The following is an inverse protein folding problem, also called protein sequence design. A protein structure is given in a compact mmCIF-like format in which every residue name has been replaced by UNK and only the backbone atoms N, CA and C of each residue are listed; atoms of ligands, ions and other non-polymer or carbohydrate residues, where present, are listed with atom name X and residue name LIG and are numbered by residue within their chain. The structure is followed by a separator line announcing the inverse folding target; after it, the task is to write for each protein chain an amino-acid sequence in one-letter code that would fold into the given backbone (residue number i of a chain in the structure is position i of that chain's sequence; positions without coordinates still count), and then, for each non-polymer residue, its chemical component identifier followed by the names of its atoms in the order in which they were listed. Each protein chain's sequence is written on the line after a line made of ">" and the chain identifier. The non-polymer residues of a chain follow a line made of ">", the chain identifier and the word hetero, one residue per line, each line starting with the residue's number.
data_IF_425557140805
#
_entry.id   IF_425557140805
#
_cell.length_a   1.000
_cell.length_b   1.000
_cell.length_c   1.000
_cell.angle_alpha   90.00
_cell.angle_beta   90.00
_cell.angle_gamma   90.00
#
_symmetry.space_group_name_H-M   'P 1'
#
loop_
_entity.id
_entity.type
_entity.pdbx_description
1 polymer ?
#
# COMPACT_ATOMS: atom_id res chain seq x y z
N UNK A 1 5.71 -2.38 17.82
CA UNK A 1 5.12 -0.81 18.71
C UNK A 1 5.21 0.05 17.52
N UNK A 2 5.76 0.40 16.92
CA UNK A 2 6.09 1.62 15.98
C UNK A 2 5.15 2.33 15.31
N UNK A 3 4.51 1.11 14.62
CA UNK A 3 3.05 0.92 13.60
C UNK A 3 1.61 1.22 14.57
N UNK A 4 1.90 0.40 15.51
CA UNK A 4 0.45 0.50 16.07
C UNK A 4 0.48 1.80 17.44
N UNK A 5 1.01 2.71 16.94
CA UNK A 5 1.73 3.37 18.13
C UNK A 5 1.74 4.47 17.56
N UNK A 6 1.95 5.62 16.73
CA UNK A 6 2.67 6.48 15.78
C UNK A 6 2.95 7.56 17.02
N UNK A 7 2.11 7.54 17.14
CA UNK A 7 2.09 9.23 18.64
C UNK A 7 3.60 8.82 19.43
N UNK A 8 3.63 7.50 20.23
CA UNK A 8 4.94 7.37 20.64
C UNK A 8 6.21 7.64 19.92
N UNK A 9 6.17 7.58 18.61
CA UNK A 9 7.39 7.84 17.71
C UNK A 9 7.62 9.14 16.87
N UNK A 10 7.21 10.37 17.22
CA UNK A 10 7.07 11.77 16.83
C UNK A 10 7.75 12.35 15.55
N UNK A 11 9.29 11.63 15.57
CA UNK A 11 10.59 11.77 15.12
C UNK A 11 11.14 10.24 14.21
N UNK A 12 9.92 9.27 14.07
CA UNK A 12 10.18 8.28 13.15
C UNK A 12 8.74 7.83 11.98
N UNK A 13 9.08 8.44 10.67
CA UNK A 13 8.58 8.22 9.75
C UNK A 13 8.82 6.59 9.32
N UNK A 14 8.09 5.84 9.13
CA UNK A 14 8.29 4.41 8.59
C UNK A 14 8.34 4.93 6.49
N UNK A 15 9.08 3.89 6.50
CA UNK A 15 9.19 3.74 5.06
C UNK A 15 8.93 2.10 4.71
N UNK A 16 7.73 2.00 3.62
CA UNK A 16 7.40 0.95 3.10
C UNK A 16 7.78 0.65 2.12
N UNK A 17 8.66 0.01 1.77
CA UNK A 17 8.79 -0.48 0.38
C UNK A 17 7.81 -0.66 -0.97
N UNK A 18 7.60 0.29 -2.10
CA UNK A 18 6.72 -0.34 -3.28
C UNK A 18 7.38 -1.26 -4.21
N UNK A 19 6.12 -2.58 -4.13
CA UNK A 19 6.62 -3.41 -5.02
C UNK A 19 7.88 -4.11 -4.39
N UNK A 20 8.58 -3.89 -3.36
CA UNK A 20 9.95 -4.15 -3.02
C UNK A 20 10.72 -3.22 -3.23
N UNK A 21 12.40 -3.60 -3.29
CA UNK A 21 13.54 -2.03 -4.05
C UNK A 21 13.58 -3.22 -5.72
N UNK A 22 13.00 -2.50 -6.34
CA UNK A 22 12.44 -2.95 -7.66
C UNK A 22 13.59 -1.99 -8.64
N UNK A 23 14.38 -0.81 -7.87
CA UNK A 23 15.65 -0.45 -8.71
C UNK A 23 16.61 -1.47 -9.47
N UNK A 24 16.95 -2.51 -8.98
CA UNK A 24 17.75 -3.34 -9.17
C UNK A 24 17.33 -4.94 -9.87
N UNK A 25 15.79 -4.99 -9.55
CA UNK A 25 14.89 -6.01 -9.47
C UNK A 25 13.86 -5.89 -10.04
N UNK A 26 13.70 -6.68 -11.16
CA UNK A 26 11.88 -6.95 -11.07
C UNK A 26 10.64 -6.40 -9.96
N UNK A 27 9.67 -5.57 -10.38
CA UNK A 27 8.80 -5.18 -9.17
C UNK A 27 8.12 -6.55 -8.91
N UNK A 28 7.71 -6.47 -7.57
CA UNK A 28 6.51 -7.79 -7.20
C UNK A 28 7.80 -9.24 -6.83
N UNK A 29 9.19 -9.11 -7.26
CA UNK A 29 9.60 -10.16 -6.85
C UNK A 29 10.85 -10.57 -5.52
N UNK A 30 10.47 -11.63 -5.27
CA UNK A 30 11.34 -12.35 -3.96
C UNK A 30 13.10 -11.69 -3.81
N UNK A 31 13.79 -11.33 -4.63
CA UNK A 31 14.77 -10.79 -4.78
C UNK A 31 14.72 -8.93 -4.53
N UNK A 32 13.60 -8.22 -5.24
CA UNK A 32 13.12 -7.26 -4.50
C UNK A 32 12.95 -7.04 -3.77
N UNK A 33 12.10 -8.00 -2.53
CA UNK A 33 11.73 -7.97 -1.45
C UNK A 33 13.02 -8.13 -0.76
N UNK A 34 13.66 -9.25 -0.51
CA UNK A 34 14.63 -9.51 -0.20
C UNK A 34 15.79 -8.18 0.19
N UNK A 35 16.28 -7.60 -1.34
CA UNK A 35 16.59 -6.22 -1.43
C UNK A 35 16.12 -5.27 -0.19
N UNK A 36 14.99 -5.16 -0.22
CA UNK A 36 14.56 -4.11 1.05
C UNK A 36 14.31 -4.49 2.10
N UNK A 37 14.53 -5.52 2.39
CA UNK A 37 14.33 -6.22 3.99
C UNK A 37 15.85 -5.40 4.07
N UNK A 38 16.88 -6.34 3.54
CA UNK A 38 18.29 -5.32 3.36
C UNK A 38 18.89 -4.36 3.45
N UNK A 39 17.88 -3.11 2.98
CA UNK A 39 18.16 -1.58 2.96
C UNK A 39 17.23 -1.52 4.44
N UNK A 40 16.86 -2.28 5.29
CA UNK A 40 16.18 -1.73 6.45
C UNK A 40 14.78 -1.17 6.14
N UNK A 41 13.81 -1.39 5.27
CA UNK A 41 12.50 -1.02 5.21
C UNK A 41 11.98 -1.80 6.36
N UNK A 42 10.69 -0.79 6.71
CA UNK A 42 9.90 -1.12 7.94
C UNK A 42 8.74 -1.83 7.62
N UNK A 43 8.42 -1.57 6.43
CA UNK A 43 6.93 -2.19 5.59
C UNK A 43 7.45 -2.78 4.04
N UNK A 44 6.88 -3.55 3.52
CA UNK A 44 7.11 -3.98 1.95
C UNK A 44 5.94 -4.33 1.50
N UNK A 45 5.14 -3.35 0.48
CA UNK A 45 4.03 -3.21 0.03
C UNK A 45 4.06 -4.11 -1.33
N UNK A 46 3.14 -5.14 -1.62
CA UNK A 46 3.29 -5.96 -2.85
C UNK A 46 2.21 -5.94 -3.29
N UNK A 47 1.95 -6.13 -4.63
CA UNK A 47 0.15 -6.29 -5.84
C UNK A 47 0.25 -7.81 -5.73
N UNK A 48 -1.17 -8.36 -5.40
CA UNK A 48 -1.35 -9.61 -5.31
C UNK A 48 -2.47 -10.19 -6.63
N UNK A 49 -2.66 -11.09 -7.22
CA UNK A 49 -3.59 -11.77 -7.75
C UNK A 49 -3.90 -12.98 -7.64
N UNK A 50 -4.90 -13.70 -8.52
CA UNK A 50 -4.84 -15.41 -8.33
C UNK A 50 -5.12 -15.90 -10.06
N UNK A 51 -4.43 -16.75 -10.05
CA UNK A 51 -4.64 -17.73 -11.42
C UNK A 51 -6.14 -18.60 -11.15
N UNK A 52 -6.39 -18.73 -12.21
CA UNK A 52 -7.91 -19.75 -12.49
C UNK A 52 -8.28 -20.57 -11.90
N UNK A 53 -6.96 -21.79 -11.36
CA UNK A 53 -6.67 -22.41 -10.37
C UNK A 53 -6.17 -22.02 -8.89
N UNK A 54 -6.84 -20.67 -8.66
CA UNK A 54 -6.44 -20.25 -7.04
C UNK A 54 -5.52 -19.87 -6.48
N UNK A 55 -4.34 -20.20 -7.06
CA UNK A 55 -2.95 -19.40 -6.63
C UNK A 55 -2.79 -18.16 -6.69
N UNK A 56 -3.03 -17.63 -5.80
CA UNK A 56 -2.44 -16.58 -5.30
C UNK A 56 -0.86 -15.90 -5.25
N UNK A 57 -0.91 -14.77 -6.17
CA UNK A 57 1.06 -14.74 -6.68
C UNK A 57 1.09 -12.84 -6.83
N UNK A 58 1.87 -12.88 -7.07
CA UNK A 58 2.57 -11.18 -6.87
C UNK A 58 2.40 -10.89 -8.38
N UNK A 59 1.77 -10.22 -8.25
CA UNK A 59 1.15 -9.13 -10.19
C UNK A 59 0.86 -7.85 -10.14
N UNK A 60 1.38 -6.65 -10.70
CA UNK A 60 0.20 -5.40 -10.39
C UNK A 60 -0.72 -5.39 -11.46
N UNK A 61 -0.32 -5.64 -12.94
CA UNK A 61 -0.96 -5.57 -13.72
C UNK A 61 -2.10 -6.38 -14.20
N UNK A 62 -3.01 -6.21 -15.26
CA UNK A 62 -4.04 -7.20 -15.17
C UNK A 62 -3.20 -8.21 -16.38
N UNK A 63 -2.28 -8.01 -17.16
CA UNK A 63 -1.92 -8.50 -18.69
C UNK A 63 -0.34 -8.85 -18.15
N UNK A 64 0.53 -9.57 -18.85
CA UNK A 64 1.62 -10.45 -18.64
C UNK A 64 2.47 -9.37 -19.58
N UNK A 65 2.19 -8.48 -20.28
CA UNK A 65 3.24 -7.94 -21.24
C UNK A 65 4.20 -7.14 -21.03
N UNK A 66 3.74 -6.19 -19.80
CA UNK A 66 4.64 -5.48 -19.36
C UNK A 66 6.05 -5.81 -18.35
N UNK A 67 5.48 -6.41 -17.79
CA UNK A 67 6.31 -7.18 -16.25
C UNK A 67 6.56 -8.86 -16.50
N UNK A 68 6.18 -9.31 -17.91
CA UNK A 68 7.02 -10.70 -17.56
C UNK A 68 6.99 -10.91 -19.58
N UNK A 69 7.89 -12.40 -19.76
CA UNK A 69 8.14 -13.05 -20.82
C UNK A 69 6.82 -13.66 -21.47
N UNK A 70 5.94 -14.03 -20.89
CA UNK A 70 4.86 -14.14 -21.35
C UNK A 70 3.58 -12.94 -22.13
N UNK A 71 2.33 -13.27 -22.42
CA UNK A 71 1.44 -12.32 -23.16
C UNK A 71 0.06 -12.51 -22.90
N UNK A 72 -0.88 -11.54 -23.22
CA UNK A 72 -2.07 -11.67 -22.71
C UNK A 72 -2.81 -11.05 -21.44
N UNK A 73 -3.92 -11.13 -21.18
CA UNK A 73 -4.94 -10.91 -19.84
C UNK A 73 -4.65 -11.85 -18.81
N UNK A 74 -4.25 -11.54 -17.72
CA UNK A 74 -4.64 -12.86 -16.57
C UNK A 74 -5.69 -12.41 -15.79
N UNK A 75 -6.37 -11.79 -15.85
CA UNK A 75 -7.43 -10.78 -15.05
C UNK A 75 -8.57 -9.94 -15.63
N UNK A 76 -9.73 -10.05 -15.66
CA UNK A 76 -10.64 -9.25 -16.70
C UNK A 76 -11.75 -8.75 -15.15
N UNK A 77 -12.20 -7.52 -15.46
CA UNK A 77 -13.21 -7.10 -13.34
C UNK A 77 -13.03 -5.40 -13.17
N UNK A 78 -13.85 -5.41 -12.31
CA UNK A 78 -13.57 -4.83 -11.41
C UNK A 78 -14.23 -4.64 -10.17
N UNK A 79 -13.68 -3.99 -8.92
CA UNK A 79 -14.25 -4.39 -7.73
C UNK A 79 -14.38 -6.01 -7.20
N UNK A 80 -15.74 -6.32 -7.35
CA UNK A 80 -15.78 -7.55 -6.06
C UNK A 80 -15.84 -8.47 -7.62
N UNK A 81 -15.65 -8.11 -8.79
CA UNK A 81 -16.46 -9.57 -10.02
C UNK A 81 -15.08 -9.36 -11.09
N UNK A 82 -13.93 -10.05 -10.51
CA UNK A 82 -12.95 -10.39 -11.53
C UNK A 82 -12.79 -11.58 -11.99
N UNK A 83 -13.28 -12.11 -13.76
CA UNK A 83 -12.42 -13.42 -14.40
C UNK A 83 -11.05 -13.41 -14.47
N UNK A 84 -10.85 -15.03 -13.98
CA UNK A 84 -9.17 -15.45 -14.26
C UNK A 84 -9.06 -16.48 -15.25
N UNK A 85 -7.98 -15.87 -16.06
CA UNK A 85 -7.73 -16.31 -17.40
C UNK A 85 -6.45 -17.92 -18.02
N UNK A 86 -5.48 -17.86 -16.54
CA UNK A 86 -4.34 -18.78 -16.18
C UNK A 86 -3.94 -19.33 -15.31
N UNK A 87 -3.66 -20.73 -15.71
CA UNK A 87 -3.55 -21.54 -14.67
C UNK A 87 -2.29 -21.06 -13.99
N UNK A 88 -1.80 -21.23 -12.87
CA UNK A 88 -0.27 -21.78 -12.63
C UNK A 88 0.18 -22.34 -13.05
N UNK A 89 0.13 -23.46 -13.79
CA UNK A 89 1.09 -24.37 -14.38
C UNK A 89 1.53 -23.43 -15.76
N UNK A 90 0.44 -22.29 -16.22
CA UNK A 90 1.05 -21.51 -17.68
C UNK A 90 1.96 -20.26 -17.02
N UNK A 91 1.88 -20.04 -15.44
CA UNK A 91 2.51 -18.45 -15.01
C UNK A 91 4.12 -18.81 -14.47
N UNK A 92 4.12 -20.14 -13.93
CA UNK A 92 5.22 -20.38 -12.78
C UNK A 92 6.56 -19.80 -13.31
N UNK A 93 6.61 -20.44 -14.79
CA UNK A 93 7.92 -20.59 -15.31
C UNK A 93 8.06 -18.98 -16.25
N UNK A 94 7.02 -18.28 -16.30
CA UNK A 94 7.28 -16.66 -16.72
C UNK A 94 8.48 -15.79 -16.18
N UNK A 95 9.44 -15.52 -17.07
CA UNK A 95 10.11 -14.86 -16.26
C UNK A 95 10.05 -13.55 -16.33
N UNK A 96 10.27 -12.87 -15.04
CA UNK A 96 10.14 -11.28 -14.68
C UNK A 96 10.88 -10.36 -15.78
N UNK A 97 10.44 -9.23 -16.01
CA UNK A 97 10.88 -8.25 -16.74
C UNK A 97 11.98 -7.36 -15.90
N UNK A 98 12.44 -6.90 -15.97
CA UNK A 98 13.16 -5.14 -15.27
C UNK A 98 12.84 -4.08 -15.92
N UNK A 99 12.89 -3.14 -14.95
CA UNK A 99 12.48 -1.89 -15.26
C UNK A 99 13.07 -1.24 -16.82
N UNK A 100 14.03 -1.90 -17.14
CA UNK A 100 14.59 -1.79 -18.86
C UNK A 100 13.56 -2.37 -19.30
N UNK A 101 12.59 -3.68 -19.55
CA UNK A 101 11.76 -4.02 -20.37
C UNK A 101 12.73 -5.44 -20.74
N UNK A 102 13.80 -5.60 -20.34
CA UNK A 102 14.44 -6.70 -20.38
C UNK A 102 14.29 -8.49 -19.63
N UNK A 103 14.82 -9.03 -19.90
CA UNK A 103 13.57 -10.14 -19.11
C UNK A 103 15.14 -10.53 -18.39
N UNK A 104 14.49 -10.95 -16.91
CA UNK A 104 15.50 -11.59 -16.27
C UNK A 104 15.66 -13.06 -15.77
N UNK A 105 16.48 -13.22 -14.47
CA UNK A 105 16.13 -15.26 -14.52
C UNK A 105 15.57 -15.03 -13.55
N UNK A 106 14.73 -14.26 -12.87
CA UNK A 106 13.68 -14.38 -11.73
C UNK A 106 12.24 -14.55 -12.09
N UNK A 107 11.68 -15.57 -11.12
CA UNK A 107 9.79 -15.56 -11.87
C UNK A 107 9.44 -15.08 -11.51
N UNK A 108 7.58 -15.27 -11.49
CA UNK A 108 6.85 -15.08 -10.73
C UNK A 108 6.67 -15.60 -9.48
N UNK A 109 6.57 -15.00 -8.46
CA UNK A 109 6.47 -15.49 -7.40
C UNK A 109 4.87 -15.80 -6.15
N UNK A 110 4.57 -17.12 -5.79
CA UNK A 110 3.35 -17.01 -4.97
C UNK A 110 3.45 -15.92 -3.55
N UNK A 111 2.21 -15.23 -3.62
CA UNK A 111 2.04 -15.07 -2.09
C UNK A 111 2.57 -15.74 -0.72
N UNK A 112 2.49 -17.17 -0.97
CA UNK A 112 3.07 -17.86 0.31
C UNK A 112 5.03 -17.72 0.29
N UNK A 113 5.37 -17.96 -1.05
CA UNK A 113 6.88 -17.17 -0.93
C UNK A 113 7.46 -15.67 -0.13
N UNK A 114 6.44 -14.82 -0.84
CA UNK A 114 6.82 -13.88 -0.64
C UNK A 114 6.08 -13.64 0.96
N UNK A 115 5.35 -13.88 1.61
CA UNK A 115 4.91 -14.23 2.95
C UNK A 115 6.30 -14.70 4.16
N UNK A 116 6.27 -15.72 3.48
CA UNK A 116 7.58 -16.49 4.12
C UNK A 116 8.49 -15.98 3.95
N UNK A 117 8.70 -15.12 2.94
CA UNK A 117 10.44 -14.27 3.18
C UNK A 117 10.25 -13.09 4.68
N UNK A 118 9.39 -12.71 4.34
CA UNK A 118 9.10 -11.56 5.26
C UNK A 118 8.71 -11.94 6.85
N UNK A 119 8.30 -12.99 6.85
CA UNK A 119 8.26 -13.82 7.65
C UNK A 119 9.12 -13.37 9.71
N UNK A 120 8.76 -12.70 10.62
CA UNK A 120 9.46 -12.20 11.54
C UNK A 120 10.48 -10.86 11.12
N UNK A 121 10.84 -11.01 9.91
CA UNK A 121 12.12 -9.52 9.39
C UNK A 121 11.29 -7.84 9.21
N UNK A 122 9.57 -8.09 8.56
CA UNK A 122 9.60 -6.98 8.07
C UNK A 122 7.90 -6.85 7.91
N UNK A 123 6.95 -6.09 8.25
CA UNK A 123 5.80 -5.24 8.34
C UNK A 123 5.47 -6.04 6.25
N UNK A 124 4.61 -6.17 6.73
CA UNK A 124 3.98 -6.17 4.91
C UNK A 124 2.71 -5.62 4.63
N UNK A 125 2.21 -4.64 3.83
CA UNK A 125 1.19 -4.26 2.95
C UNK A 125 0.88 -4.98 1.84
N UNK A 126 -0.51 -5.76 1.61
CA UNK A 126 -1.11 -6.14 0.27
C UNK A 126 -1.56 -5.20 -0.53
N UNK A 127 -1.61 -5.23 -1.70
CA UNK A 127 -2.38 -3.95 -2.31
C UNK A 127 -3.45 -5.38 -3.13
N UNK A 128 -4.13 -4.84 -3.88
CA UNK A 128 -5.11 -5.16 -5.07
C UNK A 128 -5.67 -6.89 -4.39
N UNK A 129 -6.21 -7.02 -3.20
CA UNK A 129 -6.53 -7.99 -2.41
C UNK A 129 -8.06 -7.90 -2.13
N UNK A 130 -8.76 -7.01 -2.61
CA UNK A 130 -10.08 -6.94 -2.43
C UNK A 130 -10.81 -7.74 -3.17
N UNK A 131 -10.76 -9.02 -4.71
CA UNK A 131 -11.47 -9.88 -4.76
C UNK A 131 -10.89 -11.34 -4.33
N UNK A 132 -9.77 -11.61 -3.37
CA UNK A 132 -9.06 -12.51 -2.51
C UNK A 132 -9.09 -12.41 -1.04
N UNK A 133 -9.46 -11.30 -0.38
CA UNK A 133 -9.28 -11.07 0.82
C UNK A 133 -9.34 -12.45 2.04
N UNK A 134 -10.66 -13.50 1.27
CA UNK A 134 -10.63 -14.77 1.60
C UNK A 134 -9.58 -15.46 2.12
N UNK A 135 -9.01 -15.52 0.87
CA UNK A 135 -8.03 -16.59 0.95
C UNK A 135 -6.97 -16.40 1.09
N UNK A 136 -6.90 -14.81 1.22
CA UNK A 136 -5.69 -14.21 1.37
C UNK A 136 -5.62 -14.31 3.28
N UNK A 137 -6.13 -14.14 4.15
CA UNK A 137 -6.29 -14.26 5.07
C UNK A 137 -6.06 -15.16 5.84
N UNK A 138 -6.70 -16.19 5.38
CA UNK A 138 -6.82 -17.61 5.40
C UNK A 138 -4.83 -18.31 5.43
N UNK A 139 -4.17 -17.83 4.04
CA UNK A 139 -2.85 -17.96 4.06
C UNK A 139 -2.23 -17.38 5.12
N UNK A 140 -2.35 -16.08 5.13
CA UNK A 140 -1.79 -15.13 6.64
C UNK A 140 -1.48 -15.92 7.93
N UNK A 141 -2.73 -16.42 7.82
CA UNK A 141 -3.16 -16.99 9.31
C UNK A 141 -2.52 -18.38 9.42
N UNK A 142 -2.24 -19.14 8.23
CA UNK A 142 -1.79 -20.50 8.48
C UNK A 142 -0.17 -20.16 8.49
N UNK A 143 0.11 -18.94 8.14
CA UNK A 143 1.99 -18.77 8.26
C UNK A 143 1.82 -18.25 9.68
N UNK A 144 0.99 -18.02 10.31
CA UNK A 144 0.75 -16.84 11.79
C UNK A 144 1.17 -15.92 11.55
N UNK A 145 1.32 -15.34 10.81
CA UNK A 145 1.66 -13.49 10.24
C UNK A 145 0.33 -12.63 10.55
N UNK A 146 -0.45 -12.91 11.24
CA UNK A 146 -1.96 -11.80 11.25
C UNK A 146 -1.26 -10.43 11.86
N UNK A 147 -0.34 -10.12 12.97
CA UNK A 147 -0.31 -8.86 13.45
C UNK A 147 1.32 -8.60 12.70
N UNK A 148 1.29 -9.25 11.10
CA UNK A 148 2.48 -8.72 10.50
C UNK A 148 2.31 -8.14 9.36
N UNK A 149 0.28 -8.87 8.91
CA UNK A 149 0.28 -8.32 7.71
C UNK A 149 -0.94 -7.37 7.56
N UNK A 150 -0.87 -6.33 6.64
CA UNK A 150 -1.80 -5.50 6.61
C UNK A 150 -2.34 -5.73 4.88
N UNK A 151 -3.87 -5.49 4.88
CA UNK A 151 -4.38 -5.32 3.60
C UNK A 151 -4.87 -3.74 3.07
N UNK A 152 -4.48 -3.60 1.93
CA UNK A 152 -5.69 -1.94 1.23
C UNK A 152 -6.30 -2.40 0.40
N UNK A 153 -7.27 -1.70 -0.04
CA UNK A 153 -8.51 -1.15 -0.86
C UNK A 153 -8.73 -0.01 -0.94
N UNK A 154 -9.52 0.27 -1.74
CA UNK A 154 -10.42 1.66 -1.89
C UNK A 154 -11.87 1.58 -0.60
N UNK A 155 -11.55 2.80 0.05
CA UNK A 155 -12.78 2.31 1.09
C UNK A 155 -14.17 2.27 0.23
N UNK A 156 -14.56 2.24 -0.56
CA UNK A 156 -15.70 2.87 -1.67
C UNK A 156 -16.21 1.12 -1.66
N UNK A 157 -15.12 -0.04 -2.03
CA UNK A 157 -15.19 -1.63 -1.98
C UNK A 157 -16.01 -1.81 -0.67
N UNK A 158 -15.37 -1.35 -0.05
CA UNK A 158 -15.99 -1.89 1.55
C UNK A 158 -15.81 -0.36 2.85
N UNK A 159 -17.07 -0.42 2.32
CA UNK A 159 -17.57 1.01 2.98
C UNK A 159 -17.74 0.99 4.42
N UNK A 160 -18.17 -0.04 5.26
CA UNK A 160 -18.35 -0.36 6.62
C UNK A 160 -17.05 -1.51 7.25
N UNK A 161 -17.14 -1.36 8.64
CA UNK A 161 -16.28 -2.60 9.18
C UNK A 161 -17.50 -4.34 8.98
N UNK A 162 -18.71 -4.18 8.84
CA UNK A 162 -19.19 -5.42 8.78
C UNK A 162 -18.93 -5.85 7.40
N UNK A 163 -18.63 -5.24 5.75
CA UNK A 163 -18.61 -5.23 5.03
C UNK A 163 -17.52 -6.45 4.73
N UNK A 164 -16.69 -5.91 5.53
CA UNK A 164 -15.16 -6.57 5.57
C UNK A 164 -15.43 -7.92 6.60
N UNK A 165 -16.21 -7.87 7.97
CA UNK A 165 -16.30 -8.90 8.62
C UNK A 165 -17.27 -10.24 7.80
N UNK A 166 -18.27 -9.68 7.27
CA UNK A 166 -18.95 -10.67 6.39
C UNK A 166 -18.52 -11.74 5.75
N UNK A 167 -17.25 -11.48 5.05
CA UNK A 167 -15.74 -12.37 4.35
C UNK A 167 -15.67 -13.33 4.92
N UNK A 168 -15.64 -13.59 6.37
CA UNK A 168 -15.21 -14.74 7.28
C UNK A 168 -16.26 -14.95 8.39
N UNK A 169 -16.18 -16.22 8.74
CA UNK A 169 -17.40 -17.40 9.51
C UNK A 169 -17.05 -16.29 10.75
N UNK A 170 -15.98 -16.70 11.35
CA UNK A 170 -16.20 -16.59 13.17
C UNK A 170 -15.24 -14.97 13.43
N UNK A 171 -15.55 -14.59 14.78
CA UNK A 171 -15.50 -13.75 15.07
C UNK A 171 -14.23 -13.54 15.43
N UNK A 172 -13.51 -14.15 15.66
CA UNK A 172 -12.14 -13.44 15.98
C UNK A 172 -11.44 -13.17 14.67
N UNK A 173 -11.51 -14.36 13.40
CA UNK A 173 -11.33 -13.90 12.01
C UNK A 173 -12.12 -12.38 11.81
N UNK A 174 -13.21 -11.87 12.23
CA UNK A 174 -13.82 -10.94 11.53
C UNK A 174 -13.00 -9.91 12.13
N UNK A 175 -12.77 -9.64 13.19
CA UNK A 175 -12.22 -9.26 14.18
C UNK A 175 -10.41 -8.82 13.51
N UNK A 176 -9.82 -9.61 13.39
CA UNK A 176 -8.32 -9.47 12.84
C UNK A 176 -8.66 -8.97 11.54
N UNK A 177 -9.33 -9.45 10.69
CA UNK A 177 -9.47 -8.63 9.62
C UNK A 177 -9.95 -7.42 9.57
N UNK A 178 -10.99 -6.53 9.97
CA UNK A 178 -10.77 -5.48 9.89
C UNK A 178 -9.52 -4.57 10.58
N UNK A 179 -8.77 -4.89 11.31
CA UNK A 179 -7.68 -4.86 12.16
C UNK A 179 -6.30 -4.68 10.97
N UNK A 180 -6.28 -5.88 10.33
CA UNK A 180 -5.60 -5.91 9.12
C UNK A 180 -5.71 -4.79 8.19
N UNK A 181 -7.00 -4.39 7.93
CA UNK A 181 -7.76 -3.34 6.86
C UNK A 181 -7.11 -1.89 6.86
N UNK A 182 -6.66 -1.58 5.74
CA UNK A 182 -6.48 -0.21 5.84
C UNK A 182 -6.87 0.42 4.37
N UNK A 183 -8.06 0.72 4.74
CA UNK A 183 -8.66 1.61 3.58
C UNK A 183 -7.95 2.65 2.73
N UNK A 184 -7.86 2.62 1.87
CA UNK A 184 -7.62 3.56 0.85
C UNK A 184 -8.70 4.58 0.23
N UNK A 185 -8.03 6.29 1.12
CA UNK A 185 -9.26 7.35 0.95
C UNK A 185 -8.50 8.49 -0.25
N UNK A 186 -9.08 8.92 -1.35
CA UNK A 186 -8.60 9.54 -1.94
C UNK A 186 -9.81 11.40 -1.13
N UNK A 187 -8.98 12.27 -1.67
CA UNK A 187 -8.99 13.30 -1.09
C UNK A 187 -10.66 14.14 -2.00
N UNK A 188 -10.90 13.52 -2.92
CA UNK A 188 -12.47 14.23 -3.45
C UNK A 188 -13.38 13.58 -2.74
N UNK A 189 -13.48 12.36 -1.84
CA UNK A 189 -14.32 12.14 -1.23
C UNK A 189 -14.87 12.49 -0.15
N UNK A 190 -14.00 13.78 0.29
CA UNK A 190 -14.45 14.50 1.31
C UNK A 190 -15.97 15.36 0.18
N UNK A 191 -15.46 15.91 -0.57
CA UNK A 191 -16.84 16.33 -1.45
C UNK A 191 -17.87 15.38 -2.37
N UNK A 192 -17.33 14.16 -2.31
CA UNK A 192 -18.60 13.34 -3.48
C UNK A 192 -19.29 12.23 -2.09
N UNK A 193 -18.55 12.10 -0.83
CA UNK A 193 -19.65 11.35 0.52
C UNK A 193 -19.50 11.70 1.55
N UNK A 194 -20.93 12.31 1.73
CA UNK A 194 -21.34 13.17 2.82
C UNK A 194 -20.76 12.43 4.09
N UNK A 195 -20.85 10.78 4.12
CA UNK A 195 -20.55 9.97 5.38
C UNK A 195 -19.22 9.34 5.17
N UNK A 196 -18.34 9.91 4.37
CA UNK A 196 -17.12 9.68 4.25
C UNK A 196 -16.34 9.51 5.95
N UNK A 197 -16.21 11.00 7.05
CA UNK A 197 -16.26 10.67 8.27
C UNK A 197 -16.44 9.86 9.08
N UNK A 198 -17.82 9.65 9.03
CA UNK A 198 -19.09 8.71 9.56
C UNK A 198 -18.17 7.05 9.19
N UNK A 199 -17.91 6.73 8.31
CA UNK A 199 -17.14 5.28 7.64
C UNK A 199 -16.32 5.16 8.15
N UNK A 200 -15.16 6.44 7.95
CA UNK A 200 -13.85 6.06 8.87
C UNK A 200 -13.63 5.96 10.20
N UNK A 201 -14.67 6.54 10.94
CA UNK A 201 -14.82 6.93 12.46
C UNK A 201 -15.29 5.17 12.81
N UNK A 202 -16.25 4.31 12.33
CA UNK A 202 -16.49 3.21 12.02
C UNK A 202 -15.34 2.43 11.75
N UNK A 203 -14.25 2.13 11.28
CA UNK A 203 -13.69 1.50 11.01
C UNK A 203 -12.53 1.89 12.39
N UNK A 204 -12.43 3.44 12.40
CA UNK A 204 -11.24 3.27 14.00
C UNK A 204 -12.24 2.95 15.16
N UNK A 205 -13.35 3.36 15.55
CA UNK A 205 -14.24 2.19 16.54
C UNK A 205 -14.03 0.57 16.34
N UNK A 206 -13.74 0.53 15.52
CA UNK A 206 -13.62 -1.14 15.01
C UNK A 206 -12.48 -1.89 15.19
N UNK A 207 -11.31 -1.06 15.54
CA UNK A 207 -9.74 -1.40 15.45
C UNK A 207 -8.78 -1.10 14.37
N UNK A 208 -8.97 -0.73 13.15
CA UNK A 208 -8.62 -0.37 12.16
C UNK A 208 -7.22 0.60 12.55
N UNK A 209 -6.08 0.27 12.11
CA UNK A 209 -4.47 1.12 12.60
C UNK A 209 -4.27 2.31 11.89
N UNK A 210 -5.02 2.40 10.59
CA UNK A 210 -4.27 3.30 9.78
C UNK A 210 -5.13 3.26 8.42
N UNK A 211 -4.96 4.27 7.91
CA UNK A 211 -5.75 5.02 6.28
C UNK A 211 -4.62 5.35 5.58
N UNK A 212 -4.89 4.71 4.79
CA UNK A 212 -3.59 5.29 3.31
C UNK A 212 -4.57 6.49 2.50
N UNK A 213 -3.60 7.74 3.07
CA UNK A 213 -4.66 9.15 2.49
C UNK A 213 -4.01 9.34 1.26
N UNK A 214 -5.02 9.56 0.46
CA UNK A 214 -4.65 10.17 -1.11
C UNK A 214 -5.03 11.69 -1.35
N UNK A 215 -3.74 12.20 -1.24
CA UNK A 215 -4.22 14.07 -1.65
C UNK A 215 -3.03 14.40 -2.04
N UNK A 216 -2.98 15.63 -3.30
CA UNK A 216 -1.87 15.44 -4.14
C UNK A 216 -1.57 17.39 -4.33
N UNK A 217 -2.30 18.17 -3.67
CA UNK A 217 -2.19 19.05 -3.64
C UNK A 217 -2.29 19.99 -2.64
N UNK A 218 -1.66 21.64 -2.31
CA UNK A 218 -2.17 22.70 -1.15
C UNK A 218 -3.71 22.33 -1.22
N UNK A 219 -4.09 22.28 -2.14
CA UNK A 219 -6.20 23.22 -2.01
C UNK A 219 -6.80 22.05 -1.97
N UNK A 220 -6.48 20.60 -1.47
CA UNK A 220 -6.86 19.64 -1.53
C UNK A 220 -7.98 19.40 -0.39
N UNK A 221 -9.37 19.26 -0.45
CA UNK A 221 -9.90 19.35 0.92
C UNK A 221 -9.68 18.43 2.06
N UNK A 222 -8.64 17.27 2.18
CA UNK A 222 -7.86 16.89 3.33
C UNK A 222 -7.02 17.40 4.12
N UNK A 223 -6.47 18.72 3.41
CA UNK A 223 -5.57 19.37 3.79
C UNK A 223 -6.09 20.77 4.33
N UNK A 224 -7.07 21.00 3.50
CA UNK A 224 -7.90 22.73 3.82
C UNK A 224 -9.15 22.87 4.57
N UNK A 225 -9.66 21.12 4.57
CA UNK A 225 -11.35 21.49 5.06
C UNK A 225 -10.73 21.45 6.64
N UNK A 226 -11.46 21.95 7.55
CA UNK A 226 -12.02 21.83 8.87
C UNK A 226 -12.99 20.65 9.32
N UNK A 227 -12.83 19.47 10.45
CA UNK A 227 -13.54 18.74 10.15
C UNK A 227 -14.31 18.82 11.93
N UNK A 228 -15.36 18.86 11.81
CA UNK A 228 -15.77 18.14 13.51
C UNK A 228 -16.61 17.43 13.68
N UNK A 229 -15.36 16.45 14.88
CA UNK A 229 -16.27 14.88 15.44
C UNK A 229 -16.76 15.30 16.66
N UNK A 230 -18.03 14.53 17.16
CA UNK A 230 -18.29 14.16 18.38
C UNK A 230 -17.70 15.68 19.30
N UNK A 231 -18.09 16.83 18.22
CA UNK A 231 -17.91 17.97 19.38
C UNK A 231 -16.56 19.15 19.24
N UNK A 232 -15.52 17.96 18.57
CA UNK A 232 -14.26 18.57 18.61
C UNK A 232 -13.88 18.82 17.06
N UNK A 233 -13.26 20.48 16.81
CA UNK A 233 -12.86 20.93 15.79
C UNK A 233 -11.80 20.06 15.51
N UNK A 234 -11.28 19.84 14.28
CA UNK A 234 -9.70 19.81 13.61
C UNK A 234 -9.54 20.77 12.35
N UNK A 235 -7.98 20.73 12.72
CA UNK A 235 -7.72 21.65 11.15
C UNK A 235 -7.87 21.10 9.86
N UNK A 236 -8.17 19.63 9.94
CA UNK A 236 -7.94 19.13 8.98
C UNK A 236 -8.31 17.65 9.28
N UNK A 237 -8.94 16.49 8.13
CA UNK A 237 -8.81 14.61 8.90
C UNK A 237 -7.94 14.62 8.90
N UNK A 238 -6.70 14.61 8.88
CA UNK A 238 -5.17 13.85 8.83
C UNK A 238 -4.77 14.51 10.64
N UNK A 239 -5.59 15.40 10.63
CA UNK A 239 -5.00 15.87 12.12
C UNK A 239 -5.84 15.34 13.02
N UNK A 240 -7.07 14.70 12.79
CA UNK A 240 -8.07 14.17 13.51
C UNK A 240 -7.55 12.75 13.76
N UNK A 241 -6.86 11.99 12.31
CA UNK A 241 -6.11 10.61 12.44
C UNK A 241 -5.13 10.59 13.37
N UNK A 242 -4.53 11.73 13.68
CA UNK A 242 -3.68 11.55 14.19
C UNK A 242 -3.83 11.92 15.19
N UNK A 243 -4.65 12.59 16.06
CA UNK A 243 -5.39 12.75 17.58
C UNK A 243 -6.23 11.75 18.39
N UNK A 244 -6.43 10.61 17.34
CA UNK A 244 -7.09 9.10 17.46
C UNK A 244 -5.72 8.27 17.54
N UNK A 245 -4.40 8.87 17.46
CA UNK A 245 -3.33 7.46 17.28
C UNK A 245 -3.23 6.62 16.07
N UNK A 246 -3.89 7.00 14.99
CA UNK A 246 -4.50 6.62 13.88
C UNK A 246 -3.64 6.79 12.54
N UNK A 247 -2.70 5.67 11.56
CA UNK A 247 -1.57 5.75 11.10
C UNK A 247 -1.85 6.88 10.18
N UNK A 248 -1.35 7.70 9.15
CA UNK A 248 -1.42 8.51 8.48
C UNK A 248 -0.29 7.77 7.15
N UNK A 249 -0.81 7.34 6.36
CA UNK A 249 -0.18 6.74 5.06
C UNK A 249 -0.08 6.99 3.94
N UNK A 250 1.20 7.63 3.03
CA UNK A 250 0.80 8.50 2.22
C UNK A 250 1.85 7.98 0.66
N UNK A 251 1.18 7.35 -0.44
CA UNK A 251 2.04 6.98 -1.46
C UNK A 251 2.28 8.29 -2.02
N UNK A 252 3.32 8.64 -2.44
CA UNK A 252 4.23 9.34 -3.21
C UNK A 252 3.89 9.18 -4.27
N UNK A 253 4.21 10.14 -5.35
CA UNK A 253 3.93 10.25 -6.87
C UNK A 253 5.60 9.60 -7.43
N UNK A 254 5.17 8.00 -8.30
CA UNK A 254 6.22 7.61 -8.50
C UNK A 254 6.66 7.59 -9.96
N UNK A 255 8.01 7.71 -10.24
CA UNK A 255 9.13 7.27 -9.62
C UNK A 255 9.71 8.83 -8.66
N UNK A 256 10.19 8.56 -7.85
CA UNK A 256 11.01 9.52 -7.10
C UNK A 256 11.96 9.55 -6.90
N UNK A 257 12.83 10.92 -7.27
CA UNK A 257 14.27 11.57 -7.31
C UNK A 257 14.98 11.47 -5.76
N UNK A 258 16.11 11.73 -5.73
CA UNK A 258 16.39 12.46 -4.48
C UNK A 258 15.70 13.70 -4.18
N UNK A 259 15.29 14.38 -4.95
CA UNK A 259 14.45 15.67 -5.09
C UNK A 259 13.21 15.18 -4.45
N UNK A 260 12.57 13.78 -4.63
CA UNK A 260 11.26 13.30 -4.71
C UNK A 260 10.65 13.04 -5.81
N UNK A 261 11.26 13.08 -6.83
CA UNK A 261 10.77 12.54 -8.34
C UNK A 261 11.44 11.97 -9.10
N UNK A 262 11.62 11.05 -9.48
CA UNK A 262 12.51 10.50 -10.52
C UNK A 262 11.44 9.72 -11.93
N UNK A 263 11.88 10.22 -12.95
CA UNK A 263 11.17 9.83 -13.75
C UNK A 263 12.37 8.76 -15.41
N UNK A 264 12.32 7.64 -14.98
CA UNK A 264 12.94 6.40 -15.33
C UNK A 264 13.02 7.06 -17.35
N UNK A 265 13.87 7.29 -18.14
CA UNK A 265 13.69 8.04 -19.55
C UNK A 265 12.79 6.69 -20.37
N UNK A 266 12.51 5.10 -19.50
CA UNK A 266 12.08 3.89 -20.56
C UNK A 266 10.58 4.09 -20.20
N UNK A 267 10.11 4.56 -19.09
CA UNK A 267 8.93 4.13 -18.58
C UNK A 267 8.41 5.05 -19.83
N UNK A 268 7.13 4.56 -20.58
CA UNK A 268 6.09 4.52 -21.58
C UNK A 268 4.91 5.98 -20.45
N UNK A 269 4.51 5.65 -19.05
CA UNK A 269 3.74 6.25 -18.54
C UNK A 269 4.70 8.02 -18.92
N UNK A 270 4.09 8.18 -19.64
CA UNK A 270 4.45 10.18 -19.44
C UNK A 270 4.15 10.70 -17.89
N UNK A 271 4.63 10.31 -17.42
CA UNK A 271 4.71 10.71 -15.90
C UNK A 271 3.83 12.38 -15.72
N UNK A 272 2.78 11.93 -16.06
CA UNK A 272 1.76 12.44 -15.01
C UNK A 272 2.04 13.62 -14.17
N UNK A 273 1.82 14.47 -15.51
CA UNK A 273 2.17 16.24 -14.80
C UNK A 273 3.38 16.28 -13.64
N UNK A 274 4.30 16.44 -14.24
CA UNK A 274 5.25 17.14 -13.84
C UNK A 274 4.94 18.60 -13.95
N UNK A 275 4.27 18.98 -14.92
CA UNK A 275 3.58 20.31 -15.00
C UNK A 275 1.85 20.11 -14.17
N UNK A 276 1.95 19.37 -13.38
CA UNK A 276 0.34 19.49 -12.90
C UNK A 276 0.60 19.90 -11.09
N UNK A 277 -0.26 19.64 -10.49
CA UNK A 277 -0.74 19.98 -9.35
C UNK A 277 -0.03 18.82 -8.20
N UNK A 278 -0.11 17.78 -8.93
CA UNK A 278 0.48 16.98 -7.89
C UNK A 278 1.90 17.22 -7.56
N UNK A 279 2.01 17.07 -5.97
CA UNK A 279 3.19 17.12 -5.39
C UNK A 279 3.31 15.80 -4.55
N UNK A 280 2.89 15.17 -4.18
CA UNK A 280 3.31 13.82 -3.41
C UNK A 280 4.87 13.61 -3.27
N UNK A 281 5.53 13.87 -4.90
CA UNK A 281 6.93 13.70 -4.69
C UNK A 281 7.95 14.69 -4.09
N UNK A 282 7.17 15.36 -3.65
CA UNK A 282 8.29 16.52 -3.12
C UNK A 282 8.00 16.14 -1.36
N UNK A 283 8.93 15.95 -1.05
CA UNK A 283 9.20 15.21 0.39
C UNK A 283 9.00 16.58 1.42
N UNK A 284 9.72 17.52 1.02
CA UNK A 284 9.76 18.59 1.83
C UNK A 284 8.12 18.82 2.06
N UNK A 285 7.44 18.76 0.92
CA UNK A 285 6.03 19.49 1.06
C UNK A 285 5.26 18.20 2.16
N UNK A 286 5.56 16.94 1.51
CA UNK A 286 4.95 15.52 2.05
C UNK A 286 5.42 15.62 3.74
N UNK A 287 5.98 16.17 4.40
CA UNK A 287 6.35 16.24 5.47
C UNK A 287 5.94 17.48 6.15
N UNK A 288 5.10 17.96 5.88
CA UNK A 288 4.53 19.52 6.55
C UNK A 288 3.69 18.81 7.97
N UNK A 289 4.14 19.25 8.88
CA UNK A 289 2.99 19.30 10.41
C UNK A 289 1.69 19.07 9.83
N UNK A 290 0.87 19.66 8.79
CA UNK A 290 -0.82 19.97 8.44
C UNK A 290 -0.41 19.09 7.63
N UNK A 291 0.30 17.98 7.07
CA UNK A 291 0.05 16.73 6.36
C UNK A 291 0.41 15.12 6.63
N UNK A 292 0.90 15.35 7.96
CA UNK A 292 0.76 14.07 9.01
C UNK A 292 0.90 12.73 8.54
N UNK A 293 1.74 12.54 7.55
CA UNK A 293 2.55 11.59 7.22
C UNK A 293 3.27 10.51 8.41
N UNK A 294 2.50 9.40 8.62
CA UNK A 294 3.53 9.12 9.73
C UNK A 294 4.57 7.60 9.16
N UNK A 295 3.70 7.30 7.53
CA UNK A 295 4.46 5.95 6.73
C UNK A 295 4.45 6.80 5.25
N UNK A 296 5.29 6.17 4.82
CA UNK A 296 5.78 6.37 3.23
C UNK A 296 6.07 5.43 2.58
N UNK A 297 5.12 5.01 1.65
CA UNK A 297 5.23 4.11 0.30
C UNK A 297 5.90 4.39 -0.52
N UNK A 298 7.52 4.40 -0.85
CA UNK A 298 8.78 5.02 -1.70
C UNK A 298 8.94 3.70 -2.93
N UNK A 299 9.25 4.10 -4.33
CA UNK A 299 9.80 3.57 -4.81
C UNK A 299 11.48 3.47 -4.68
N UNK A 300 12.29 4.27 -3.95
CA UNK A 300 13.21 4.76 -3.62
C UNK A 300 13.94 4.81 -2.31
N UNK A 301 13.64 3.95 -1.85
CA UNK A 301 14.18 3.71 -0.39
C UNK A 301 15.53 4.44 0.23
N UNK A 302 16.72 4.03 -0.69
CA UNK A 302 17.98 4.39 -0.19
C UNK A 302 17.99 5.87 -0.01
N UNK A 303 17.28 6.66 -1.17
CA UNK A 303 17.18 8.16 -1.15
C UNK A 303 16.41 8.37 0.11
N UNK A 304 15.51 8.00 0.56
CA UNK A 304 13.67 8.77 1.82
C UNK A 304 14.79 8.01 2.68
N UNK A 305 15.50 6.93 2.69
CA UNK A 305 16.54 6.68 4.12
C UNK A 305 17.25 8.11 4.17
N UNK A 306 18.14 8.26 3.59
CA UNK A 306 19.22 9.35 3.77
C UNK A 306 17.92 10.48 3.97
N UNK A 307 17.33 11.08 2.91
CA UNK A 307 16.99 12.08 3.65
C UNK A 307 15.93 12.53 4.71
N UNK A 308 15.29 11.50 4.91
CA UNK A 308 14.69 10.67 6.54
C UNK A 308 15.64 11.20 7.80
N UNK A 309 16.95 10.71 7.63
CA UNK A 309 17.94 10.62 8.30
C UNK A 309 18.30 12.09 8.80
N UNK A 310 18.64 13.38 7.95
CA UNK A 310 19.28 14.46 7.15
C UNK A 310 18.15 15.08 8.45
N UNK A 311 17.15 15.33 8.34
CA UNK A 311 15.78 15.70 8.87
C UNK A 311 15.37 15.43 9.90
N UNK A 312 16.62 14.27 10.59
CA UNK A 312 15.93 13.60 12.23
C UNK A 312 14.67 13.16 12.28
N UNK A 313 14.22 12.65 11.45
CA UNK A 313 12.68 12.17 11.07
C UNK A 313 12.86 10.06 10.82
N UNK A 314 14.26 9.22 11.39
CA UNK A 314 14.39 8.24 11.49
C UNK A 314 15.44 7.81 12.56
N UNK A 315 14.71 8.52 13.76
CA UNK A 315 15.32 8.33 15.54
C UNK A 315 13.88 7.90 16.27
N UNK A 316 14.61 6.39 16.84
CA UNK A 316 13.66 5.78 17.77
C UNK A 316 13.54 6.52 19.27
#
# INVERSE_FOLDING_TARGET
>A
DVFNNPANYPNYIMISAHRGYWKDYPENSLPAIQAAIDLGADMIEFDITKSDDDVLYLLHDYGLDRLTTGHGIVRKGEGATFEYYKSWDELKNLKLKEVTGEASEYKLATLREALSMCKNKVLVSIDKAENVIPQMYYLVKSLGMVEQVTFKTKIQFFPTPESIKQLVKNTEDQRQLVKMFTPTVYSELMDKDPDLISKMKAFIDAGCEGFEMIYFQDSDPMLTRQVTIEGQTYTNILNWLKAKNTRVIQFPMWPETEKGCWVPRKFKYSIINLKGTDRRCDWDWLLKTSHAPDLIISDRLEILFDYLQTIGKRTL
#
